data_IF_239732985385
#
_entry.id   IF_239732985385
#
_cell.length_a   1.000
_cell.length_b   1.000
_cell.length_c   1.000
_cell.angle_alpha   90.00
_cell.angle_beta   90.00
_cell.angle_gamma   90.00
#
_symmetry.space_group_name_H-M   'P 1'
#
loop_
_entity.id
_entity.type
_entity.pdbx_description
1 polymer ?
#
# COMPACT_ATOMS: atom_id res chain seq x y z
N UNK A 1 4.98 15.56 51.83
CA UNK A 1 6.22 14.66 50.79
C UNK A 1 7.34 15.42 50.24
N UNK A 2 8.45 14.66 50.34
CA UNK A 2 9.57 15.30 49.57
C UNK A 2 9.61 16.21 48.30
N UNK A 3 9.89 17.24 47.99
CA UNK A 3 9.96 17.90 46.63
C UNK A 3 10.45 16.96 45.68
N UNK A 4 11.11 15.99 45.86
CA UNK A 4 12.25 15.16 45.02
C UNK A 4 11.03 14.17 44.52
N UNK A 5 10.30 13.18 45.27
CA UNK A 5 9.23 12.39 44.92
C UNK A 5 7.80 13.27 44.16
N UNK A 6 7.78 14.55 44.45
CA UNK A 6 6.70 14.92 43.69
C UNK A 6 7.24 15.55 42.11
N UNK A 7 8.48 15.93 42.04
CA UNK A 7 8.66 15.98 40.68
C UNK A 7 9.14 14.25 40.01
N UNK A 8 9.06 13.65 40.50
CA UNK A 8 9.36 12.10 39.59
C UNK A 8 8.10 11.86 39.68
N UNK A 9 6.86 12.13 40.58
CA UNK A 9 5.36 11.73 39.68
C UNK A 9 4.81 12.54 38.72
N UNK A 10 5.61 13.93 38.70
CA UNK A 10 4.72 14.85 37.89
C UNK A 10 5.48 14.40 36.28
N UNK A 11 7.09 14.08 36.33
CA UNK A 11 7.63 13.68 34.89
C UNK A 11 7.03 12.19 34.72
N UNK A 12 6.47 11.15 35.95
CA UNK A 12 5.83 10.00 35.13
C UNK A 12 4.76 10.31 34.55
N UNK A 13 3.50 10.74 35.39
CA UNK A 13 2.21 11.60 34.83
C UNK A 13 2.46 11.90 33.53
N UNK A 14 3.52 12.84 33.50
CA UNK A 14 2.90 13.58 31.92
C UNK A 14 3.69 12.58 30.44
N UNK A 15 4.57 11.70 31.27
CA UNK A 15 5.35 10.65 30.05
C UNK A 15 3.91 9.39 29.76
N UNK A 16 3.54 9.04 30.73
CA UNK A 16 2.11 8.54 30.39
C UNK A 16 1.33 9.10 29.90
N UNK A 17 0.67 10.15 30.34
CA UNK A 17 -0.30 11.12 29.06
C UNK A 17 0.16 11.15 27.74
N UNK A 18 1.53 11.33 27.48
CA UNK A 18 2.03 11.22 26.10
C UNK A 18 2.22 10.24 25.50
N UNK A 19 2.01 9.12 26.15
CA UNK A 19 2.52 7.80 25.46
C UNK A 19 0.87 7.39 24.84
N UNK A 20 -0.05 7.65 25.90
CA UNK A 20 -1.27 7.26 25.66
C UNK A 20 -2.09 7.86 24.34
N UNK A 21 -1.70 9.12 23.96
CA UNK A 21 -2.10 9.96 23.27
C UNK A 21 -1.31 9.70 21.84
N UNK A 22 0.02 9.43 21.92
CA UNK A 22 0.76 9.11 20.63
C UNK A 22 0.42 7.66 20.32
N UNK A 23 -0.10 6.50 21.09
CA UNK A 23 -0.50 5.50 20.82
C UNK A 23 -2.02 5.52 19.66
N UNK A 24 -3.05 6.08 20.89
CA UNK A 24 -4.18 6.68 20.25
C UNK A 24 -4.24 7.11 18.81
N UNK A 25 -3.22 8.05 18.33
CA UNK A 25 -2.90 8.51 16.84
C UNK A 25 -2.49 7.64 15.86
N UNK A 26 -1.56 6.77 16.40
CA UNK A 26 -0.88 5.74 15.14
C UNK A 26 -2.02 4.90 14.88
N UNK A 27 -2.78 4.39 16.05
CA UNK A 27 -3.84 3.45 15.90
C UNK A 27 -5.37 3.59 14.88
N UNK A 28 -5.17 5.09 15.23
CA UNK A 28 -6.13 5.94 14.17
C UNK A 28 -5.47 6.39 12.83
N UNK A 29 -4.20 6.10 12.61
CA UNK A 29 -3.38 6.12 10.87
C UNK A 29 -3.59 5.19 10.35
N UNK A 30 -3.81 3.55 11.10
CA UNK A 30 -3.51 2.49 10.40
C UNK A 30 -4.55 1.96 10.19
N UNK A 31 -6.24 2.56 10.41
CA UNK A 31 -7.35 2.55 9.85
C UNK A 31 -8.01 3.58 8.60
N UNK A 32 -7.02 4.10 8.31
CA UNK A 32 -8.29 5.47 7.51
C UNK A 32 -7.89 4.17 6.06
N UNK A 33 -8.87 3.57 5.59
CA UNK A 33 -9.49 2.88 4.73
C UNK A 33 -9.63 4.01 3.49
N UNK A 34 -8.79 3.98 2.59
CA UNK A 34 -9.13 4.64 1.50
C UNK A 34 -10.33 3.94 0.81
N UNK A 35 -11.24 4.92 0.61
CA UNK A 35 -12.45 4.48 -0.09
C UNK A 35 -12.40 3.59 -1.30
N UNK A 36 -12.93 2.19 -1.21
CA UNK A 36 -12.46 1.83 -2.66
C UNK A 36 -13.73 1.07 -3.26
N UNK A 37 -14.34 1.00 -3.73
CA UNK A 37 -15.17 0.58 -4.24
C UNK A 37 -15.70 -1.08 -4.07
N UNK A 38 -16.31 -1.67 -3.36
CA UNK A 38 -16.10 -3.59 -3.24
C UNK A 38 -15.43 -4.29 -4.50
N UNK A 39 -16.26 -3.88 -5.54
CA UNK A 39 -15.46 -4.69 -6.69
C UNK A 39 -14.36 -4.60 -7.23
N UNK A 40 -13.47 -3.33 -6.92
CA UNK A 40 -12.73 -2.56 -6.93
C UNK A 40 -11.38 -2.60 -6.02
N UNK A 41 -11.55 -3.44 -4.85
CA UNK A 41 -10.37 -3.77 -3.81
C UNK A 41 -10.08 -5.26 -3.92
N UNK A 42 -9.21 -5.71 -4.55
CA UNK A 42 -8.20 -6.37 -4.78
C UNK A 42 -7.47 -6.83 -3.15
N UNK A 43 -7.72 -5.86 -2.25
CA UNK A 43 -6.92 -6.31 -1.20
C UNK A 43 -7.65 -7.44 -0.49
N UNK A 44 -7.19 -8.36 -0.52
CA UNK A 44 -7.94 -9.54 0.52
C UNK A 44 -9.45 -10.09 -0.10
N UNK A 45 -9.11 -10.00 -1.04
CA UNK A 45 -10.28 -11.10 -1.51
C UNK A 45 -9.98 -12.23 -2.27
N UNK A 46 -10.65 -13.41 -1.59
CA UNK A 46 -10.36 -14.94 -1.44
C UNK A 46 -10.54 -15.30 -3.39
N UNK A 47 -11.96 -13.89 -4.04
CA UNK A 47 -12.01 -14.36 -4.87
C UNK A 47 -11.54 -13.55 -6.27
N UNK A 48 -10.73 -12.50 -5.89
CA UNK A 48 -9.56 -12.41 -7.04
C UNK A 48 -8.18 -12.68 -7.15
N UNK A 49 -8.32 -14.03 -6.16
CA UNK A 49 -7.04 -15.59 -6.25
C UNK A 49 -7.28 -16.67 -7.04
N UNK A 50 -8.83 -16.34 -7.32
CA UNK A 50 -9.51 -17.33 -7.67
C UNK A 50 -9.97 -17.65 -9.13
N UNK A 51 -10.72 -16.15 -9.65
CA UNK A 51 -11.07 -16.05 -10.99
C UNK A 51 -10.08 -15.25 -11.88
N UNK A 52 -10.51 -15.85 -13.15
CA UNK A 52 -9.74 -15.84 -14.41
C UNK A 52 -9.58 -14.69 -14.62
N UNK A 53 -9.00 -14.02 -15.06
CA UNK A 53 -8.59 -12.65 -15.29
C UNK A 53 -9.80 -12.03 -16.39
N UNK A 54 -9.65 -10.82 -16.15
CA UNK A 54 -11.40 -9.90 -16.84
C UNK A 54 -10.72 -9.85 -18.54
N UNK A 55 -9.74 -10.12 -18.61
CA UNK A 55 -9.29 -9.79 -20.01
C UNK A 55 -9.04 -11.40 -20.69
N UNK A 56 -8.96 -12.28 -20.34
CA UNK A 56 -8.65 -13.65 -20.92
C UNK A 56 -9.59 -14.22 -22.14
N UNK A 57 -10.81 -13.35 -22.10
CA UNK A 57 -11.28 -13.67 -23.44
C UNK A 57 -10.56 -12.35 -24.79
N UNK A 58 -10.16 -11.75 -24.47
CA UNK A 58 -9.34 -10.76 -25.52
C UNK A 58 -8.14 -10.84 -25.60
N UNK A 59 -7.12 -11.39 -24.92
CA UNK A 59 -5.77 -11.38 -24.84
C UNK A 59 -5.60 -13.01 -24.46
N UNK A 60 -4.64 -13.92 -25.07
CA UNK A 60 -4.22 -14.73 -24.96
C UNK A 60 -3.57 -15.47 -23.60
N UNK A 61 -2.77 -14.19 -24.00
CA UNK A 61 -1.34 -14.19 -22.51
C UNK A 61 -2.19 -13.93 -21.39
N UNK A 62 -3.35 -13.77 -21.11
CA UNK A 62 -4.25 -13.30 -19.94
C UNK A 62 -5.21 -14.94 -19.61
N UNK A 63 -5.03 -15.67 -20.43
CA UNK A 63 -5.66 -17.07 -20.41
C UNK A 63 -5.09 -18.28 -19.04
N UNK A 64 -6.10 -18.16 -18.41
CA UNK A 64 -5.42 -19.15 -17.05
C UNK A 64 -4.91 -17.76 -15.75
N UNK A 65 -4.42 -16.83 -16.29
CA UNK A 65 -4.09 -15.73 -15.24
C UNK A 65 -5.03 -15.81 -14.23
N UNK A 66 -4.94 -15.29 -12.57
CA UNK A 66 -6.06 -15.24 -12.35
C UNK A 66 -6.07 -13.54 -12.01
N UNK A 67 -7.05 -12.96 -11.79
CA UNK A 67 -7.23 -11.43 -11.78
C UNK A 67 -6.12 -10.93 -11.17
N UNK A 68 -5.52 -11.23 -9.51
CA UNK A 68 -4.24 -10.92 -9.00
C UNK A 68 -2.85 -11.16 -9.90
N UNK A 69 -3.25 -12.11 -10.85
CA UNK A 69 -1.44 -12.07 -11.52
C UNK A 69 -1.78 -11.23 -12.85
N UNK A 70 -3.01 -11.14 -13.33
CA UNK A 70 -3.04 -10.26 -14.64
C UNK A 70 -2.93 -8.95 -14.34
N UNK A 71 -3.38 -8.21 -12.66
CA UNK A 71 -3.01 -7.01 -12.54
C UNK A 71 -1.69 -6.61 -12.08
N UNK A 72 -0.69 -7.86 -11.56
CA UNK A 72 0.81 -7.59 -11.64
C UNK A 72 1.52 -7.49 -12.79
N UNK A 73 1.15 -8.73 -13.85
CA UNK A 73 1.40 -8.58 -15.05
C UNK A 73 1.12 -7.13 -15.42
N UNK A 74 -0.10 -6.74 -15.51
CA UNK A 74 -0.32 -5.40 -15.94
C UNK A 74 0.62 -3.94 -15.66
N UNK A 75 1.22 -4.20 -14.44
CA UNK A 75 2.20 -3.18 -13.04
C UNK A 75 3.62 -3.29 -14.11
N UNK A 76 3.87 -4.79 -13.96
CA UNK A 76 5.12 -5.10 -14.63
C UNK A 76 5.30 -4.42 -15.72
N UNK A 77 4.69 -4.44 -16.98
CA UNK A 77 4.16 -3.89 -18.59
C UNK A 77 4.15 -2.38 -18.43
N UNK A 78 3.55 -2.18 -17.53
CA UNK A 78 3.53 -0.40 -17.09
C UNK A 78 4.64 -0.03 -16.84
N UNK A 79 5.49 -0.30 -16.16
CA UNK A 79 6.74 -0.27 -15.72
C UNK A 79 8.19 -0.44 -16.76
N UNK A 80 7.75 -1.34 -17.27
CA UNK A 80 8.88 -1.97 -18.40
C UNK A 80 9.22 -0.82 -19.74
N UNK A 81 8.93 0.36 -19.48
CA UNK A 81 8.86 1.58 -20.75
C UNK A 81 9.95 2.39 -20.29
N UNK A 82 10.86 3.08 -21.11
CA UNK A 82 12.11 3.34 -20.27
C UNK A 82 12.16 3.89 -19.00
N UNK A 83 12.53 3.61 -17.84
CA UNK A 83 12.81 3.93 -16.46
C UNK A 83 14.33 4.76 -16.32
N UNK A 84 15.07 4.80 -17.25
CA UNK A 84 15.88 5.62 -17.45
C UNK A 84 16.28 6.74 -18.56
N UNK A 85 16.30 8.09 -17.74
CA UNK A 85 16.95 8.91 -18.74
C UNK A 85 17.44 8.82 -20.28
N UNK A 86 18.91 7.80 -19.56
CA UNK A 86 19.41 7.21 -21.23
C UNK A 86 19.27 6.67 -21.83
N UNK A 87 17.84 5.73 -21.64
CA UNK A 87 17.23 4.92 -22.42
C UNK A 87 16.28 5.56 -23.07
N UNK A 88 15.65 6.81 -22.39
CA UNK A 88 14.69 7.94 -23.02
C UNK A 88 15.39 8.62 -24.28
N UNK A 89 16.57 8.96 -24.08
CA UNK A 89 17.70 9.75 -24.91
C UNK A 89 17.47 8.71 -26.02
N UNK A 90 17.97 7.19 -26.03
CA UNK A 90 17.97 6.70 -26.75
C UNK A 90 17.22 6.23 -27.93
N UNK A 91 16.01 5.86 -27.41
CA UNK A 91 14.48 5.71 -28.19
C UNK A 91 14.28 7.23 -28.89
N UNK A 92 14.86 8.52 -28.73
CA UNK A 92 14.62 9.65 -29.18
C UNK A 92 15.60 9.62 -30.21
N UNK A 93 17.00 9.15 -30.00
CA UNK A 93 17.57 9.11 -31.09
C UNK A 93 17.45 8.40 -32.48
N UNK A 94 16.74 7.66 -31.81
CA UNK A 94 16.39 6.05 -33.11
C UNK A 94 14.86 6.52 -34.05
N UNK A 95 14.51 7.51 -33.48
CA UNK A 95 13.35 8.12 -34.42
C UNK A 95 13.69 9.09 -35.15
#
# INVERSE_FOLDING_TARGET
MRKQSINKMVFAGTAFAGGIILFNNIRKKNGKRVWVYEDNDMRNSVTVDREESVNAKYDDAEKGLTQLDAAYRSEWQANGFPQTHRELENLKANK
#
